data_IF_586939546212
#
_entry.id   IF_586939546212
#
_cell.length_a   1.000
_cell.length_b   1.000
_cell.length_c   1.000
_cell.angle_alpha   90.00
_cell.angle_beta   90.00
_cell.angle_gamma   90.00
#
_symmetry.space_group_name_H-M   'P 1'
#
loop_
_entity.id
_entity.type
_entity.pdbx_description
1 polymer ?
#
# COMPACT_ATOMS: atom_id res chain seq x y z
N UNK A 1 -21.71 12.33 -5.83
CA UNK A 1 -20.27 11.30 -5.07
C UNK A 1 -18.97 11.98 -5.56
N UNK A 2 -18.52 12.95 -4.78
CA UNK A 2 -17.16 12.94 -4.82
C UNK A 2 -16.09 12.34 -4.20
N UNK A 3 -15.04 11.85 -5.10
CA UNK A 3 -13.93 10.78 -4.83
C UNK A 3 -13.31 11.52 -3.80
N UNK A 4 -12.62 10.74 -2.87
CA UNK A 4 -12.15 11.34 -1.66
C UNK A 4 -10.91 10.95 -1.73
N UNK A 5 -9.78 11.37 -1.90
CA UNK A 5 -8.25 11.30 -2.15
C UNK A 5 -7.77 10.76 -0.67
N UNK A 6 -7.99 11.39 0.24
CA UNK A 6 -7.27 10.92 1.36
C UNK A 6 -8.31 10.25 2.17
N UNK A 7 -9.29 9.13 1.58
CA UNK A 7 -9.74 8.37 1.95
C UNK A 7 -8.88 6.97 1.30
N UNK A 8 -8.67 7.62 0.18
CA UNK A 8 -8.05 6.60 -1.12
C UNK A 8 -6.40 6.15 -0.65
N UNK A 9 -5.70 7.33 0.20
CA UNK A 9 -4.56 7.56 0.68
C UNK A 9 -4.21 6.23 1.93
N UNK A 10 -5.49 6.80 2.63
CA UNK A 10 -5.28 6.01 3.81
C UNK A 10 -5.43 4.42 3.97
N UNK A 11 -6.68 4.05 2.87
CA UNK A 11 -6.51 2.97 2.43
C UNK A 11 -5.28 2.09 1.95
N UNK A 12 -4.90 2.87 1.21
CA UNK A 12 -3.62 1.97 0.25
C UNK A 12 -1.88 1.93 1.75
N UNK A 13 -2.30 2.70 2.50
CA UNK A 13 -1.31 2.87 3.93
C UNK A 13 -1.39 1.43 4.79
N UNK A 14 -2.74 1.59 5.39
CA UNK A 14 -3.30 0.80 5.62
C UNK A 14 -3.06 -0.94 5.13
N UNK A 15 -3.44 -1.05 3.82
CA UNK A 15 -3.16 -2.55 3.07
C UNK A 15 -1.75 -2.93 2.89
N UNK A 16 -1.02 -1.33 2.63
CA UNK A 16 0.78 -1.80 3.01
C UNK A 16 1.23 -2.31 4.37
N UNK A 17 0.51 -1.45 5.64
CA UNK A 17 0.92 -2.25 6.44
C UNK A 17 0.08 -3.39 7.37
N UNK A 18 -0.90 -4.27 6.64
CA UNK A 18 -1.35 -5.28 6.93
C UNK A 18 -0.59 -6.55 5.60
N UNK A 19 0.16 -5.63 4.91
CA UNK A 19 0.35 -6.72 4.25
C UNK A 19 2.20 -6.94 4.50
N UNK A 20 2.71 -6.03 5.06
CA UNK A 20 4.19 -6.61 5.84
C UNK A 20 3.99 -7.06 7.19
N UNK A 21 2.97 -6.84 7.79
CA UNK A 21 2.52 -7.79 8.59
C UNK A 21 2.59 -9.33 8.57
N UNK A 22 1.79 -9.24 7.69
CA UNK A 22 1.41 -10.90 7.39
C UNK A 22 3.24 -11.42 6.62
N UNK A 23 3.58 -11.05 6.10
CA UNK A 23 4.80 -11.14 5.44
C UNK A 23 5.55 -11.32 6.39
N UNK A 24 6.04 -11.32 7.56
CA UNK A 24 6.49 -11.47 8.72
C UNK A 24 6.00 -13.13 9.32
N UNK A 25 4.96 -13.32 9.30
CA UNK A 25 4.40 -14.68 9.48
C UNK A 25 4.72 -15.56 8.59
N UNK A 26 4.80 -15.08 7.29
CA UNK A 26 5.50 -15.81 6.12
C UNK A 26 6.63 -16.35 5.84
N UNK A 27 7.37 -17.51 4.88
CA UNK A 27 8.47 -18.04 4.35
C UNK A 27 8.64 -17.85 2.80
N UNK A 28 9.80 -18.40 2.20
CA UNK A 28 9.71 -18.38 1.07
C UNK A 28 9.23 -17.38 0.08
N UNK A 29 8.72 -17.88 -1.03
CA UNK A 29 7.97 -17.23 -2.28
C UNK A 29 6.63 -16.45 -1.45
N UNK A 30 5.68 -16.68 -0.06
CA UNK A 30 4.36 -16.35 -0.07
C UNK A 30 5.44 -14.47 0.33
N UNK A 31 6.26 -14.81 1.55
CA UNK A 31 6.47 -13.73 2.36
C UNK A 31 7.22 -12.43 1.28
N UNK A 32 8.33 -13.09 -0.17
CA UNK A 32 8.40 -12.10 -1.05
C UNK A 32 7.38 -11.52 -1.70
N UNK A 33 6.50 -12.28 -1.91
CA UNK A 33 5.00 -11.83 -2.75
C UNK A 33 4.39 -10.63 -1.93
N UNK A 34 3.73 -11.22 -0.80
CA UNK A 34 3.49 -9.66 -0.10
C UNK A 34 3.96 -8.77 0.20
N UNK A 35 5.67 -8.64 0.48
CA UNK A 35 6.49 -7.60 0.32
C UNK A 35 6.22 -6.69 -1.43
N UNK A 36 5.97 -7.39 -2.28
CA UNK A 36 6.03 -6.70 -3.63
C UNK A 36 4.38 -6.16 -3.35
N UNK A 37 3.51 -6.41 -3.11
CA UNK A 37 2.15 -5.94 -3.29
C UNK A 37 2.18 -4.95 -2.20
N UNK A 38 2.63 -4.84 -0.93
CA UNK A 38 3.23 -4.24 0.03
C UNK A 38 3.43 -3.02 -0.21
N UNK A 39 5.22 -2.88 -1.56
CA UNK A 39 5.57 -1.91 -2.07
C UNK A 39 4.33 -1.16 -2.94
N UNK A 40 3.85 -2.29 -3.90
CA UNK A 40 3.05 -1.58 -4.53
C UNK A 40 2.05 -0.59 -3.90
N UNK A 41 1.06 -1.17 -3.23
CA UNK A 41 0.51 0.04 -2.52
C UNK A 41 1.06 1.05 -1.69
N UNK A 42 1.94 1.14 -1.28
CA UNK A 42 3.31 2.37 -0.88
C UNK A 42 3.36 3.33 -2.15
N UNK A 43 4.19 2.56 -3.13
CA UNK A 43 3.73 3.33 -4.34
C UNK A 43 2.96 4.12 -5.19
N UNK A 44 1.82 2.93 -5.41
CA UNK A 44 0.67 3.78 -5.47
C UNK A 44 -0.08 5.49 -4.73
N UNK A 45 0.23 4.92 -3.51
CA UNK A 45 0.03 5.95 -2.42
C UNK A 45 1.26 7.37 -2.91
N UNK A 46 2.05 7.30 -2.48
CA UNK A 46 3.36 8.24 -3.32
C UNK A 46 2.76 8.52 -4.29
N UNK A 47 2.25 8.06 -5.30
CA UNK A 47 2.25 8.70 -7.31
C UNK A 47 1.43 9.45 -6.67
N UNK A 48 0.38 9.17 -6.04
CA UNK A 48 -1.19 9.38 -6.38
C UNK A 48 -0.93 11.18 -4.96
N UNK A 49 -0.33 11.03 -3.96
CA UNK A 49 -0.02 12.31 -3.05
C UNK A 49 0.52 13.63 -3.52
N UNK A 50 2.10 13.07 -4.49
CA UNK A 50 2.46 13.87 -5.68
C UNK A 50 1.15 14.77 -6.71
N UNK A 51 1.01 13.51 -6.98
CA UNK A 51 -0.32 14.36 -8.43
C UNK A 51 -1.07 15.34 -7.61
N UNK A 52 -1.41 14.94 -6.44
CA UNK A 52 -2.47 15.79 -5.99
C UNK A 52 -2.21 17.23 -5.07
N UNK A 53 -0.48 17.41 -4.93
CA UNK A 53 -0.22 18.48 -3.66
C UNK A 53 0.82 18.95 -5.21
N UNK A 54 1.08 18.93 -5.96
CA UNK A 54 1.42 19.29 -7.44
C UNK A 54 0.18 20.55 -8.07
#
# INVERSE_FOLDING_TARGET
MKFDWKVYLHEQLQWAECLMSRAEDCEGQEKQALYELSKSALHNATQRLEAITE
#
